data_IF_246262464957
#
_entry.id   IF_246262464957
#
_cell.length_a   1.000
_cell.length_b   1.000
_cell.length_c   1.000
_cell.angle_alpha   90.00
_cell.angle_beta   90.00
_cell.angle_gamma   90.00
#
_symmetry.space_group_name_H-M   'P 1'
#
loop_
_entity.id
_entity.type
_entity.pdbx_description
1 polymer ?
#
# COMPACT_ATOMS: atom_id res chain seq x y z
N UNK A 1 -13.02 49.30 87.91
CA UNK A 1 -11.61 49.06 87.01
C UNK A 1 -12.04 49.21 85.79
N UNK A 2 -11.29 49.97 84.84
CA UNK A 2 -11.54 50.52 83.50
C UNK A 2 -11.12 49.71 82.52
N UNK A 3 -11.99 49.26 81.32
CA UNK A 3 -11.60 49.04 80.23
C UNK A 3 -12.09 49.42 79.27
N UNK A 4 -11.65 50.74 78.36
CA UNK A 4 -11.71 50.66 77.34
C UNK A 4 -12.90 50.49 75.86
N UNK A 5 -13.03 51.09 75.19
CA UNK A 5 -14.33 51.07 74.07
C UNK A 5 -13.71 50.48 72.96
N UNK A 6 -14.08 49.34 72.24
CA UNK A 6 -13.19 48.78 71.01
C UNK A 6 -13.03 49.96 69.61
N UNK A 7 -11.73 49.50 69.23
CA UNK A 7 -11.75 50.33 67.94
C UNK A 7 -12.11 50.38 66.53
N UNK A 8 -12.51 51.03 66.32
CA UNK A 8 -12.99 51.19 64.66
C UNK A 8 -11.78 50.53 63.88
N UNK A 9 -11.92 49.35 63.17
CA UNK A 9 -11.40 48.70 62.00
C UNK A 9 -12.43 49.21 61.03
N UNK A 10 -11.48 50.34 60.05
CA UNK A 10 -11.52 50.44 58.76
C UNK A 10 -11.25 49.52 58.09
N UNK A 11 -12.54 48.69 57.80
CA UNK A 11 -12.05 47.46 56.52
C UNK A 11 -11.95 48.53 54.91
N UNK A 12 -10.11 48.43 54.80
CA UNK A 12 -9.94 48.90 53.26
C UNK A 12 -11.03 47.14 52.44
N UNK A 13 -11.64 48.17 51.51
CA UNK A 13 -12.31 46.84 50.79
C UNK A 13 -11.20 47.10 49.34
N UNK A 14 -10.73 46.02 49.33
CA UNK A 14 -9.84 45.32 48.03
C UNK A 14 -10.29 45.09 47.15
N UNK A 15 -10.98 45.55 46.02
CA UNK A 15 -11.57 45.51 44.75
C UNK A 15 -10.31 44.03 44.29
N UNK A 16 -10.72 43.18 44.23
CA UNK A 16 -9.87 42.08 43.22
C UNK A 16 -10.67 41.94 42.01
N UNK A 17 -9.60 42.40 41.09
CA UNK A 17 -10.01 42.52 39.79
C UNK A 17 -9.76 41.00 39.38
N UNK A 18 -11.13 40.21 39.10
CA UNK A 18 -10.86 38.98 38.11
C UNK A 18 -10.40 39.43 36.84
N UNK A 19 -9.42 39.59 36.13
CA UNK A 19 -9.49 39.53 34.80
C UNK A 19 -9.76 38.01 34.56
N UNK A 20 -10.58 38.19 33.68
CA UNK A 20 -11.22 36.60 32.96
C UNK A 20 -9.87 36.83 31.49
N UNK A 21 -8.89 35.83 31.26
CA UNK A 21 -8.14 35.71 30.32
C UNK A 21 -8.99 34.79 29.92
N UNK A 22 -10.00 35.57 28.57
CA UNK A 22 -10.20 34.86 27.62
C UNK A 22 -8.99 33.99 26.64
N UNK A 23 -9.03 32.43 26.87
CA UNK A 23 -8.15 31.94 25.91
C UNK A 23 -8.80 31.78 24.56
N UNK A 24 -8.02 32.66 23.42
CA UNK A 24 -8.44 33.20 22.29
C UNK A 24 -8.16 31.25 21.68
N UNK A 25 -8.48 30.73 21.31
CA UNK A 25 -8.54 29.27 20.56
C UNK A 25 -7.88 29.60 18.89
N UNK A 26 -6.99 29.94 18.64
CA UNK A 26 -6.64 30.35 17.10
C UNK A 26 -6.79 29.14 16.98
N UNK A 27 -7.79 28.74 15.90
CA UNK A 27 -7.37 27.15 15.24
C UNK A 27 -6.70 27.73 14.04
N UNK A 28 -5.35 27.01 14.29
CA UNK A 28 -4.40 26.96 12.73
C UNK A 28 -5.14 26.42 11.84
N UNK A 29 -5.39 27.11 11.14
CA UNK A 29 -5.84 26.53 9.54
C UNK A 29 -4.95 25.64 8.96
N UNK A 30 -4.29 23.99 9.21
CA UNK A 30 -3.62 23.59 8.13
C UNK A 30 -3.95 23.64 7.01
N UNK A 31 -3.33 24.44 6.17
CA UNK A 31 -3.29 24.54 4.75
C UNK A 31 -3.30 22.94 4.33
N UNK A 32 -4.09 22.29 3.50
CA UNK A 32 -3.53 20.83 2.72
C UNK A 32 -2.12 21.06 1.89
N UNK A 33 -1.39 20.43 2.73
CA UNK A 33 0.04 20.29 2.07
C UNK A 33 -0.07 19.88 0.88
N UNK A 34 0.93 20.98 -0.24
CA UNK A 34 0.61 20.38 -1.36
C UNK A 34 1.46 19.21 -1.24
N UNK A 35 1.07 18.24 -2.43
CA UNK A 35 1.48 17.34 -2.60
C UNK A 35 3.06 16.80 -3.19
N UNK A 36 3.69 16.43 -2.03
CA UNK A 36 5.39 16.41 -2.15
C UNK A 36 5.67 15.60 -3.74
N UNK A 37 6.81 16.31 -3.78
CA UNK A 37 7.22 15.25 -5.30
C UNK A 37 7.34 13.73 -5.10
N UNK A 38 6.94 13.00 -5.94
CA UNK A 38 6.58 11.39 -5.90
C UNK A 38 8.06 11.00 -5.27
N UNK A 39 8.25 10.04 -4.79
CA UNK A 39 9.24 9.16 -4.39
C UNK A 39 10.35 8.78 -5.46
N UNK A 40 11.45 9.19 -4.87
CA UNK A 40 12.68 8.91 -6.22
C UNK A 40 13.07 7.55 -6.19
N UNK A 41 12.60 6.59 -5.05
CA UNK A 41 13.11 5.16 -4.88
C UNK A 41 12.23 4.78 -3.77
N UNK A 42 11.91 3.41 -3.70
CA UNK A 42 11.04 2.83 -2.80
C UNK A 42 11.66 2.87 -1.51
N UNK A 43 10.57 2.67 -0.35
CA UNK A 43 10.74 2.49 1.08
C UNK A 43 10.66 1.41 0.84
N UNK A 44 11.13 0.30 2.44
CA UNK A 44 10.70 -1.09 2.55
C UNK A 44 11.37 -1.56 2.14
N UNK A 45 10.71 -2.96 1.89
CA UNK A 45 11.46 -4.29 1.58
C UNK A 45 12.08 -4.38 0.49
N UNK A 46 11.67 -3.07 -0.49
CA UNK A 46 12.23 -3.56 -2.44
C UNK A 46 13.17 -2.34 -1.50
N UNK A 47 13.78 -1.63 -1.16
CA UNK A 47 14.73 -0.13 -0.93
C UNK A 47 16.22 -1.21 -1.82
N UNK A 48 16.45 0.20 -2.52
CA UNK A 48 17.57 -0.48 -3.14
C UNK A 48 17.12 -1.21 -4.84
N UNK A 49 15.86 -0.89 -5.50
CA UNK A 49 15.94 -1.18 -6.14
C UNK A 49 15.62 0.32 -7.39
N UNK A 50 16.35 0.14 -8.50
CA UNK A 50 16.46 1.31 -9.19
C UNK A 50 16.16 0.71 -11.04
N UNK A 51 15.70 -0.84 -11.55
CA UNK A 51 14.93 -0.77 -12.46
C UNK A 51 16.09 -0.60 -13.73
N UNK A 52 15.62 0.58 -14.23
CA UNK A 52 16.41 0.57 -15.59
C UNK A 52 17.84 1.74 -15.37
N UNK A 53 17.61 2.06 -14.05
CA UNK A 53 18.41 3.44 -13.71
C UNK A 53 18.35 4.59 -14.60
N UNK A 54 19.55 5.06 -15.14
CA UNK A 54 19.57 5.82 -16.15
C UNK A 54 19.99 5.91 -18.16
N UNK A 55 19.32 4.49 -17.82
CA UNK A 55 19.53 3.99 -19.33
C UNK A 55 18.61 5.31 -19.75
N UNK A 56 18.83 5.24 -21.29
CA UNK A 56 17.79 5.96 -22.26
C UNK A 56 16.65 5.33 -22.42
N UNK A 57 15.73 6.34 -22.46
CA UNK A 57 14.14 6.01 -22.32
C UNK A 57 13.87 5.68 -24.00
N UNK A 58 13.55 4.28 -24.35
CA UNK A 58 12.93 4.13 -25.45
C UNK A 58 11.35 3.82 -24.71
N UNK A 59 10.38 4.86 -26.25
CA UNK A 59 8.88 5.18 -26.18
C UNK A 59 8.25 4.07 -26.55
N UNK A 60 7.27 3.14 -26.40
CA UNK A 60 6.36 2.24 -26.96
C UNK A 60 4.87 2.94 -27.36
N UNK A 61 3.99 2.70 -27.80
CA UNK A 61 2.82 2.66 -27.97
C UNK A 61 1.83 1.58 -28.60
N UNK A 62 2.82 0.47 -28.59
CA UNK A 62 1.98 -0.73 -29.76
C UNK A 62 2.45 -1.85 -28.67
N UNK A 63 2.06 -2.88 -28.31
CA UNK A 63 2.27 -4.37 -28.09
C UNK A 63 3.08 -4.81 -28.69
N UNK A 64 3.60 -5.04 -29.49
CA UNK A 64 4.73 -5.62 -30.47
C UNK A 64 6.05 -4.77 -29.95
N UNK A 65 6.05 -3.35 -29.87
CA UNK A 65 7.22 -2.43 -29.38
C UNK A 65 7.26 -2.61 -28.13
N UNK A 66 6.28 -2.96 -27.25
CA UNK A 66 6.47 -3.14 -25.82
C UNK A 66 6.90 -3.93 -25.73
N UNK A 67 6.67 -5.40 -26.02
CA UNK A 67 7.16 -6.95 -26.09
C UNK A 67 8.73 -6.59 -26.19
N UNK A 68 9.39 -6.52 -27.57
CA UNK A 68 10.41 -6.09 -28.21
C UNK A 68 11.13 -5.72 -27.16
N UNK A 69 10.59 -4.28 -26.46
CA UNK A 69 11.44 -3.43 -25.75
C UNK A 69 11.89 -4.04 -24.11
N UNK A 70 10.86 -4.69 -23.89
CA UNK A 70 10.72 -5.27 -22.22
C UNK A 70 11.76 -6.90 -21.81
N UNK A 71 12.43 -7.45 -23.08
CA UNK A 71 13.20 -8.74 -23.13
C UNK A 71 14.46 -8.11 -22.82
N UNK A 72 15.38 -9.43 -22.10
CA UNK A 72 16.57 -9.28 -21.83
C UNK A 72 16.37 -8.42 -20.64
N UNK A 73 18.04 -8.86 -20.11
CA UNK A 73 18.62 -8.26 -18.95
C UNK A 73 19.36 -7.26 -18.78
N UNK A 74 19.64 -6.44 -20.05
CA UNK A 74 20.25 -4.91 -20.12
C UNK A 74 19.14 -4.37 -19.69
N UNK A 75 20.11 -3.29 -18.58
CA UNK A 75 19.40 -2.12 -18.12
C UNK A 75 18.89 -1.16 -19.19
N UNK A 76 17.44 -0.82 -19.12
CA UNK A 76 16.32 -0.30 -19.95
C UNK A 76 15.46 0.45 -18.96
N UNK A 77 14.74 1.43 -19.58
CA UNK A 77 13.51 2.62 -19.21
C UNK A 77 12.97 2.51 -20.59
N UNK A 78 11.66 2.00 -20.57
CA UNK A 78 10.34 1.93 -21.41
C UNK A 78 9.32 2.60 -20.80
N UNK A 79 9.44 3.57 -21.75
CA UNK A 79 8.00 4.69 -21.43
C UNK A 79 6.70 3.76 -22.57
N UNK A 80 5.68 3.53 -21.54
CA UNK A 80 4.46 2.94 -22.38
C UNK A 80 3.69 4.60 -22.57
N UNK A 81 3.30 4.64 -24.12
CA UNK A 81 2.12 6.21 -24.52
C UNK A 81 1.12 5.55 -25.03
N UNK A 82 -0.06 5.58 -24.07
CA UNK A 82 -0.55 4.97 -24.50
C UNK A 82 -1.51 3.96 -23.50
N UNK A 83 -2.81 3.44 -23.78
CA UNK A 83 -3.60 2.22 -23.22
C UNK A 83 -3.37 0.93 -24.23
N UNK A 84 -2.38 -0.09 -23.83
CA UNK A 84 -2.32 -0.88 -24.80
C UNK A 84 -3.07 -2.01 -24.44
N UNK A 85 -3.62 -2.94 -25.40
CA UNK A 85 -4.52 -3.91 -24.94
C UNK A 85 -3.64 -5.30 -24.88
N UNK A 86 -4.02 -5.74 -24.05
CA UNK A 86 -2.69 -7.41 -23.82
C UNK A 86 -3.66 -8.78 -24.10
N UNK A 87 -3.19 -9.75 -24.34
CA UNK A 87 -3.68 -10.99 -24.64
C UNK A 87 -3.12 -12.02 -24.17
N UNK A 88 -3.42 -12.25 -22.32
CA UNK A 88 -2.55 -12.59 -21.51
C UNK A 88 -1.64 -12.07 -20.98
N UNK A 89 -0.12 -12.58 -20.52
CA UNK A 89 0.54 -12.32 -20.14
C UNK A 89 2.08 -12.06 -21.04
N UNK A 90 2.56 -10.61 -20.58
CA UNK A 90 4.10 -10.41 -20.71
C UNK A 90 4.88 -10.12 -20.24
N UNK A 91 6.02 -10.97 -20.55
CA UNK A 91 7.06 -11.50 -19.37
C UNK A 91 8.27 -10.07 -19.59
N UNK A 92 8.64 -9.75 -18.13
CA UNK A 92 9.49 -8.22 -18.13
C UNK A 92 10.52 -8.82 -17.94
N UNK A 93 11.70 -8.43 -18.39
CA UNK A 93 13.46 -8.89 -17.71
C UNK A 93 13.83 -8.09 -16.98
N UNK A 94 14.81 -8.35 -16.35
CA UNK A 94 15.56 -7.82 -15.36
C UNK A 94 15.86 -6.75 -15.62
N UNK A 95 16.63 -5.69 -14.53
CA UNK A 95 17.20 -4.21 -14.72
C UNK A 95 15.98 -3.14 -15.55
N UNK A 96 14.74 -3.76 -15.72
CA UNK A 96 13.84 -2.76 -16.36
C UNK A 96 12.55 -1.62 -15.45
N UNK A 97 12.51 -0.60 -15.88
CA UNK A 97 11.84 0.17 -15.39
C UNK A 97 10.87 0.31 -16.75
N UNK A 98 9.16 -0.21 -16.46
CA UNK A 98 8.33 0.29 -17.60
C UNK A 98 7.17 1.28 -16.66
N UNK A 99 7.33 2.63 -17.13
CA UNK A 99 6.90 3.74 -16.97
C UNK A 99 5.76 4.26 -17.86
N UNK A 100 4.80 4.67 -16.97
CA UNK A 100 3.78 5.14 -17.92
C UNK A 100 3.81 6.95 -18.37
N UNK A 101 3.43 7.12 -19.88
CA UNK A 101 3.54 8.54 -19.59
C UNK A 101 2.58 9.14 -19.57
N UNK A 102 2.16 10.33 -18.61
CA UNK A 102 0.63 11.03 -18.42
C UNK A 102 0.16 10.36 -17.31
N UNK A 103 -1.22 10.62 -17.70
CA UNK A 103 -1.96 9.87 -16.65
C UNK A 103 -3.35 8.65 -17.15
N UNK A 104 -2.75 8.39 -18.60
CA UNK A 104 -3.58 7.52 -19.41
C UNK A 104 -3.04 6.58 -20.40
N UNK A 105 -1.59 6.59 -19.87
CA UNK A 105 -0.89 5.51 -20.06
C UNK A 105 -1.17 4.14 -19.48
N UNK A 106 -0.88 2.81 -20.20
CA UNK A 106 -0.99 1.50 -19.62
C UNK A 106 -1.19 0.40 -20.31
N UNK A 107 -1.89 -0.46 -19.68
CA UNK A 107 -2.75 -2.06 -20.53
C UNK A 107 -3.62 -2.27 -19.57
N UNK A 108 -4.02 -3.28 -20.52
CA UNK A 108 -6.16 -3.55 -20.62
C UNK A 108 -5.85 -5.14 -21.15
N UNK A 109 -6.94 -5.64 -20.42
CA UNK A 109 -7.28 -7.14 -20.92
C UNK A 109 -6.38 -8.30 -20.79
N UNK A 110 -4.94 -7.76 -20.15
CA UNK A 110 -4.35 -9.03 -19.69
C UNK A 110 -3.37 -8.20 -18.39
N UNK A 111 -2.17 -8.88 -18.50
CA UNK A 111 -1.19 -8.78 -17.43
C UNK A 111 0.55 -8.54 -17.81
N UNK A 112 0.81 -8.01 -16.68
CA UNK A 112 2.25 -8.04 -16.78
C UNK A 112 3.07 -9.22 -15.63
N UNK A 113 4.09 -10.30 -16.66
CA UNK A 113 4.80 -10.75 -15.50
C UNK A 113 6.47 -10.68 -15.35
N UNK A 114 6.37 -10.71 -14.20
CA UNK A 114 8.22 -10.44 -13.71
C UNK A 114 8.49 -12.14 -13.55
N UNK A 115 8.75 -13.06 -14.27
CA UNK A 115 9.66 -14.44 -13.74
C UNK A 115 10.94 -14.43 -13.40
N UNK A 116 11.54 -15.04 -12.39
CA UNK A 116 12.86 -15.00 -12.40
C UNK A 116 13.81 -13.87 -12.56
N UNK A 117 13.44 -12.97 -12.34
CA UNK A 117 13.93 -11.64 -12.73
C UNK A 117 14.46 -10.78 -11.17
N UNK A 118 15.20 -9.98 -11.65
CA UNK A 118 16.06 -8.67 -10.34
C UNK A 118 15.67 -7.61 -11.00
N UNK A 119 15.32 -6.15 -9.90
CA UNK A 119 15.41 -5.01 -10.04
C UNK A 119 14.30 -4.71 -11.42
N UNK A 120 13.30 -4.64 -10.57
CA UNK A 120 12.40 -3.59 -12.06
C UNK A 120 11.76 -3.14 -10.83
N UNK A 121 11.00 -1.95 -11.67
CA UNK A 121 10.47 -0.68 -11.50
C UNK A 121 8.81 -1.12 -12.39
N UNK A 122 7.28 -0.99 -12.12
CA UNK A 122 6.68 -0.93 -12.81
C UNK A 122 5.78 0.53 -12.39
N UNK A 123 5.79 1.37 -12.91
CA UNK A 123 5.46 2.85 -12.55
C UNK A 123 4.26 3.43 -12.91
N UNK A 124 3.55 4.23 -12.50
CA UNK A 124 2.74 5.40 -13.31
C UNK A 124 1.48 4.51 -14.33
N UNK A 125 1.30 3.82 -14.45
CA UNK A 125 0.41 2.92 -15.61
C UNK A 125 -0.92 2.60 -14.82
N UNK A 126 -2.08 2.79 -15.54
CA UNK A 126 -3.31 2.42 -15.71
C UNK A 126 -2.96 0.34 -16.06
N UNK A 127 -3.50 -0.15 -15.30
CA UNK A 127 -3.46 -1.93 -15.40
C UNK A 127 -4.76 -2.32 -14.86
N UNK A 128 -5.50 -2.26 -16.19
CA UNK A 128 -7.46 -2.80 -16.08
C UNK A 128 -7.66 -4.31 -16.54
N UNK A 129 -9.19 -4.86 -16.06
CA UNK A 129 -9.57 -6.04 -16.79
C UNK A 129 -8.23 -7.34 -17.22
N UNK A 130 -7.89 -7.67 -15.91
CA UNK A 130 -6.73 -8.33 -15.71
C UNK A 130 -7.84 -9.90 -16.34
N UNK A 131 -7.65 -10.22 -17.58
CA UNK A 131 -8.92 -11.31 -17.77
C UNK A 131 -8.07 -12.91 -17.28
N UNK A 132 -8.84 -13.51 -16.44
CA UNK A 132 -8.02 -14.90 -16.26
C UNK A 132 -7.33 -15.77 -17.41
N UNK A 133 -6.22 -16.31 -17.30
CA UNK A 133 -5.47 -16.45 -16.24
C UNK A 133 -4.27 -15.57 -15.92
N UNK A 134 -4.98 -14.05 -16.76
CA UNK A 134 -3.33 -13.38 -15.91
C UNK A 134 -3.88 -12.55 -14.57
N UNK A 135 -2.68 -11.89 -13.90
CA UNK A 135 -3.33 -10.96 -13.30
C UNK A 135 -2.98 -9.57 -13.56
N UNK A 136 -2.99 -8.59 -13.12
CA UNK A 136 -2.66 -7.08 -13.59
C UNK A 136 -0.52 -6.87 -13.36
N UNK A 137 -0.47 -7.82 -12.45
CA UNK A 137 0.77 -7.92 -12.50
C UNK A 137 1.37 -9.68 -11.40
N UNK A 138 1.86 -9.89 -12.47
CA UNK A 138 2.52 -11.45 -11.10
C UNK A 138 3.81 -11.26 -10.89
N UNK A 139 4.17 -11.52 -9.81
CA UNK A 139 5.62 -11.19 -9.63
C UNK A 139 6.13 -12.88 -9.13
N UNK A 140 6.85 -13.45 -9.88
CA UNK A 140 7.27 -14.76 -9.71
C UNK A 140 8.55 -15.54 -9.30
N UNK A 141 9.14 -15.94 -8.38
CA UNK A 141 10.48 -16.56 -8.57
C UNK A 141 11.02 -15.22 -8.43
N UNK A 142 10.78 -13.88 -8.19
CA UNK A 142 11.56 -12.51 -8.33
C UNK A 142 12.06 -11.76 -7.39
N UNK A 143 13.19 -10.86 -7.29
CA UNK A 143 13.67 -9.89 -6.08
C UNK A 143 14.09 -8.48 -6.41
N UNK A 144 13.75 -7.53 -5.00
CA UNK A 144 13.73 -6.12 -5.89
C UNK A 144 12.79 -5.68 -6.87
N UNK A 145 11.65 -5.49 -6.59
CA UNK A 145 10.88 -5.27 -7.10
C UNK A 145 10.14 -3.95 -6.64
N UNK A 146 9.77 -3.15 -7.53
CA UNK A 146 8.93 -1.63 -6.86
C UNK A 146 7.81 -1.48 -8.11
N UNK A 147 6.40 -1.74 -7.26
CA UNK A 147 5.39 -1.39 -7.99
C UNK A 147 5.19 0.07 -7.60
N UNK A 148 4.54 0.92 -7.98
CA UNK A 148 4.58 2.34 -7.51
C UNK A 148 3.88 3.04 -8.78
N UNK A 149 2.34 4.18 -7.82
CA UNK A 149 2.07 4.61 -8.66
C UNK A 149 1.27 4.50 -10.01
N UNK A 150 0.76 3.11 -9.67
CA UNK A 150 0.23 2.09 -10.84
C UNK A 150 -1.26 2.24 -10.08
N UNK A 151 -2.18 2.63 -11.01
CA UNK A 151 -3.83 1.85 -11.09
C UNK A 151 -4.15 1.14 -11.36
N UNK A 152 -4.94 0.30 -10.64
CA UNK A 152 -5.31 -1.05 -10.86
C UNK A 152 -6.68 -1.05 -10.45
N UNK A 153 -7.84 -1.82 -12.12
CA UNK A 153 -9.08 -1.69 -11.71
C UNK A 153 -9.26 -3.26 -12.69
N UNK A 154 -10.37 -3.74 -12.44
CA UNK A 154 -11.10 -4.30 -13.14
C UNK A 154 -12.96 -3.97 -12.80
N UNK A 155 -13.71 -4.77 -12.80
CA UNK A 155 -15.15 -4.70 -12.17
C UNK A 155 -15.51 -6.05 -11.92
N UNK A 156 -16.73 -6.17 -11.24
CA UNK A 156 -17.55 -6.85 -10.06
C UNK A 156 -18.72 -7.58 -10.75
N UNK A 157 -18.86 -7.29 -11.84
CA UNK A 157 -20.26 -7.68 -12.50
C UNK A 157 -20.58 -9.03 -13.24
N UNK A 158 -19.20 -9.68 -13.06
CA UNK A 158 -18.78 -10.90 -13.08
C UNK A 158 -18.83 -11.70 -11.63
N UNK A 159 -18.87 -13.07 -12.08
CA UNK A 159 -18.24 -14.39 -11.37
C UNK A 159 -16.47 -13.59 -10.53
N UNK A 160 -16.30 -13.86 -9.69
CA UNK A 160 -15.37 -13.63 -8.93
C UNK A 160 -13.98 -14.13 -9.38
N UNK A 161 -13.78 -15.26 -10.37
CA UNK A 161 -13.06 -16.11 -11.33
C UNK A 161 -13.13 -15.53 -12.24
N UNK A 162 -13.59 -14.56 -12.97
CA UNK A 162 -13.77 -14.26 -14.56
C UNK A 162 -12.06 -13.44 -14.67
N UNK A 163 -11.90 -12.50 -13.73
CA UNK A 163 -10.57 -11.94 -13.53
C UNK A 163 -10.36 -13.02 -12.24
N UNK A 164 -8.59 -12.52 -12.35
CA UNK A 164 -7.66 -13.11 -11.33
C UNK A 164 -7.17 -12.20 -10.37
N UNK A 165 -6.00 -11.98 -10.25
CA UNK A 165 -5.57 -11.09 -9.10
C UNK A 165 -5.00 -9.92 -9.32
N UNK A 166 -4.69 -8.49 -8.97
CA UNK A 166 -4.73 -7.17 -9.57
C UNK A 166 -3.21 -7.43 -9.18
N UNK A 167 -2.62 -7.91 -8.56
CA UNK A 167 -0.93 -8.31 -8.10
C UNK A 167 -0.93 -9.58 -7.20
N UNK A 168 -0.21 -10.47 -7.74
CA UNK A 168 0.00 -11.34 -7.20
C UNK A 168 1.72 -11.70 -6.93
N UNK A 169 2.24 -11.85 -5.95
CA UNK A 169 3.61 -12.02 -5.29
C UNK A 169 3.76 -13.45 -4.91
N UNK A 170 4.41 -14.77 -5.55
CA UNK A 170 4.50 -15.64 -5.33
C UNK A 170 5.73 -16.24 -5.50
N UNK A 171 5.85 -18.06 -5.25
CA UNK A 171 7.18 -18.53 -5.75
C UNK A 171 8.29 -18.15 -4.77
N UNK A 172 8.56 -17.87 -3.46
CA UNK A 172 9.81 -17.32 -3.43
C UNK A 172 10.18 -15.60 -3.41
N UNK A 173 9.38 -15.29 -4.51
CA UNK A 173 9.77 -13.48 -4.58
C UNK A 173 9.56 -13.23 -3.36
N UNK A 174 10.89 -12.03 -3.43
CA UNK A 174 11.14 -11.36 -2.01
C UNK A 174 11.40 -9.70 -2.38
N UNK A 175 11.48 -8.74 -1.34
CA UNK A 175 11.91 -7.55 -1.47
C UNK A 175 11.20 -6.73 -2.11
N UNK A 176 9.93 -6.88 -2.10
CA UNK A 176 8.94 -6.36 -2.62
C UNK A 176 8.33 -4.99 -2.42
N UNK A 177 8.55 -3.72 -2.31
CA UNK A 177 7.84 -2.42 -2.49
C UNK A 177 6.46 -2.25 -3.28
N UNK A 178 4.82 -2.11 -2.86
CA UNK A 178 3.97 -1.74 -3.09
C UNK A 178 3.61 -0.54 -2.81
N UNK A 179 3.98 0.59 -3.50
CA UNK A 179 3.26 2.31 -2.91
C UNK A 179 2.68 2.99 -3.79
N UNK A 180 1.85 3.89 -2.69
CA UNK A 180 1.19 4.67 -4.06
C UNK A 180 0.34 4.25 -4.98
N UNK A 181 -0.45 3.59 -4.74
CA UNK A 181 -0.86 2.72 -5.82
C UNK A 181 -2.63 2.38 -5.80
N UNK A 182 -3.25 2.66 -6.47
CA UNK A 182 -5.10 2.39 -5.86
C UNK A 182 -4.94 0.89 -7.04
N UNK A 183 -6.31 0.71 -6.28
CA UNK A 183 -6.31 -0.69 -6.49
C UNK A 183 -8.35 -0.48 -5.94
N UNK A 184 -9.03 -0.92 -7.38
CA UNK A 184 -10.24 -0.72 -7.41
C UNK A 184 -11.45 -1.22 -7.70
N UNK A 185 -12.38 -2.02 -7.29
CA UNK A 185 -13.66 -2.56 -8.18
C UNK A 185 -13.32 -4.10 -8.39
N UNK A 186 -12.76 -4.79 -7.82
CA UNK A 186 -12.17 -6.15 -8.11
C UNK A 186 -12.65 -7.20 -6.49
N UNK A 187 -12.26 -8.35 -6.95
CA UNK A 187 -12.63 -9.50 -5.98
C UNK A 187 -11.46 -9.55 -5.35
N UNK A 188 -10.00 -9.67 -5.91
CA UNK A 188 -9.16 -10.21 -5.41
C UNK A 188 -7.91 -9.29 -5.57
N UNK A 189 -7.97 -8.43 -4.57
CA UNK A 189 -6.89 -7.26 -4.99
C UNK A 189 -5.34 -7.99 -5.18
N UNK A 190 -4.85 -8.12 -3.92
CA UNK A 190 -3.18 -8.95 -3.96
C UNK A 190 -2.93 -9.97 -2.52
N UNK A 191 -2.58 -11.06 -3.71
CA UNK A 191 -2.18 -12.56 -2.96
C UNK A 191 -0.51 -12.37 -2.65
N UNK A 192 0.17 -12.98 -1.63
CA UNK A 192 1.48 -12.67 -1.23
C UNK A 192 1.42 -14.35 -0.69
N UNK A 193 2.24 -15.10 -2.13
CA UNK A 193 2.20 -16.71 -1.69
C UNK A 193 1.28 -17.33 -2.22
N UNK A 194 1.09 -18.50 -2.50
CA UNK A 194 0.40 -18.85 -3.86
C UNK A 194 -0.76 -19.86 -3.05
N UNK A 195 -0.47 -20.98 -2.18
CA UNK A 195 -0.40 -22.19 -1.84
C UNK A 195 0.20 -22.59 -0.27
N UNK A 196 -1.17 -23.14 0.35
CA UNK A 196 -0.54 -23.65 1.99
C UNK A 196 0.29 -24.78 1.66
N UNK A 197 0.46 -25.35 0.50
CA UNK A 197 1.49 -25.94 0.28
C UNK A 197 3.03 -25.94 -0.69
N UNK A 198 3.38 -24.83 -0.32
CA UNK A 198 4.67 -24.41 -0.94
C UNK A 198 5.43 -23.69 0.14
N UNK A 199 5.58 -24.33 1.36
CA UNK A 199 6.15 -23.90 2.36
C UNK A 199 7.72 -24.16 2.07
N UNK A 200 8.20 -25.20 1.48
CA UNK A 200 9.16 -25.24 1.07
C UNK A 200 10.39 -24.26 -0.18
N UNK A 201 9.30 -23.42 -0.75
CA UNK A 201 9.89 -22.19 -1.52
C UNK A 201 9.61 -21.24 -0.79
N UNK A 202 8.75 -21.04 0.12
CA UNK A 202 8.26 -19.55 0.45
C UNK A 202 9.03 -19.32 1.54
N UNK A 203 9.03 -20.57 2.15
CA UNK A 203 9.74 -19.75 3.91
C UNK A 203 10.87 -19.31 4.18
N UNK A 204 11.07 -18.05 4.57
CA UNK A 204 12.16 -17.82 4.45
C UNK A 204 12.37 -16.39 3.83
N UNK A 205 11.35 -16.40 2.33
CA UNK A 205 10.90 -15.67 1.57
C UNK A 205 9.76 -14.24 1.39
N UNK A 206 9.13 -13.75 0.86
CA UNK A 206 7.70 -12.82 0.69
C UNK A 206 8.16 -11.86 1.81
N UNK A 207 8.97 -10.82 1.65
CA UNK A 207 9.43 -10.06 2.10
C UNK A 207 8.79 -8.66 1.30
N UNK A 208 7.77 -8.38 2.00
CA UNK A 208 6.99 -7.30 1.19
C UNK A 208 6.42 -5.92 2.36
N UNK A 209 6.42 -5.20 1.38
CA UNK A 209 5.95 -3.46 1.83
C UNK A 209 5.00 -3.17 0.98
N UNK A 210 3.64 -2.66 2.14
CA UNK A 210 2.51 -2.03 1.56
C UNK A 210 2.61 -0.88 1.97
N UNK A 211 2.66 0.37 1.32
CA UNK A 211 2.15 2.16 1.70
C UNK A 211 1.76 3.07 1.00
N UNK A 212 0.86 3.92 1.46
CA UNK A 212 0.20 4.85 1.03
C UNK A 212 -0.34 4.09 -0.19
N UNK A 213 -1.23 2.95 -0.54
CA UNK A 213 -1.71 2.64 -1.21
C UNK A 213 -3.69 2.76 -1.04
N UNK A 214 -4.00 3.24 -1.94
CA UNK A 214 -6.07 3.45 -1.47
C UNK A 214 -6.30 2.18 -2.56
N UNK A 215 -7.02 0.78 -1.37
CA UNK A 215 -8.07 0.29 -1.47
C UNK A 215 -8.99 0.59 -1.67
N UNK A 216 -10.20 0.44 -2.95
CA UNK A 216 -11.13 0.97 -2.83
C UNK A 216 -12.66 0.08 -3.51
N UNK A 217 -13.36 -0.15 -2.93
CA UNK A 217 -14.28 -1.63 -3.31
C UNK A 217 -13.29 -2.98 -3.94
N UNK A 218 -12.56 -3.03 -3.27
CA UNK A 218 -11.60 -4.30 -3.22
C UNK A 218 -11.92 -5.35 -2.64
N UNK A 219 -13.03 -6.91 -2.86
CA UNK A 219 -13.82 -7.32 -1.65
C UNK A 219 -13.01 -8.18 -0.69
N UNK A 220 -11.61 -8.63 -1.65
CA UNK A 220 -10.50 -9.44 -0.45
C UNK A 220 -9.32 -9.34 -0.82
N UNK A 221 -7.83 -10.06 0.05
CA UNK A 221 -7.21 -10.16 -0.11
C UNK A 221 -6.18 -8.43 -0.24
N UNK A 222 -6.32 -7.98 0.69
CA UNK A 222 -5.11 -6.79 1.19
C UNK A 222 -4.33 -6.84 2.26
N UNK A 223 -2.78 -7.31 1.62
CA UNK A 223 -3.00 -8.29 1.11
C UNK A 223 -3.43 -9.33 1.74
N UNK A 224 -3.43 -10.76 1.34
CA UNK A 224 -3.57 -12.07 2.06
C UNK A 224 -2.07 -12.87 1.66
N UNK A 225 -1.50 -12.77 3.09
CA UNK A 225 0.32 -13.52 2.83
C UNK A 225 -0.11 -14.68 3.42
N UNK A 226 1.07 -15.31 2.81
CA UNK A 226 1.46 -16.77 3.72
C UNK A 226 2.97 -16.45 3.44
N UNK A 227 2.97 -17.42 4.88
CA UNK A 227 4.78 -18.00 5.31
C UNK A 227 5.67 -16.32 5.53
N UNK A 228 5.29 -15.65 4.52
CA UNK A 228 6.14 -14.40 4.51
C UNK A 228 6.53 -13.17 5.79
N UNK A 229 6.72 -11.96 5.42
CA UNK A 229 7.11 -11.03 6.61
C UNK A 229 6.57 -10.03 5.57
N UNK A 230 5.21 -9.24 6.24
CA UNK A 230 5.21 -7.82 5.74
C UNK A 230 4.70 -6.69 6.44
N UNK A 231 5.04 -5.69 5.76
CA UNK A 231 4.66 -4.39 6.47
C UNK A 231 3.21 -3.48 5.75
N UNK A 232 2.51 -3.44 6.38
CA UNK A 232 1.29 -2.61 5.88
C UNK A 232 1.37 -1.05 6.40
N UNK A 233 1.69 -0.39 5.91
CA UNK A 233 1.53 0.69 6.68
C UNK A 233 0.86 2.14 6.32
N UNK A 234 -0.05 3.39 6.42
CA UNK A 234 -0.35 4.22 5.79
C UNK A 234 -1.06 3.99 4.58
N UNK A 235 -1.97 2.98 4.72
CA UNK A 235 -2.84 2.30 3.32
C UNK A 235 -4.51 3.02 3.51
N UNK A 236 -5.05 3.30 3.02
CA UNK A 236 -6.28 3.59 2.97
C UNK A 236 -7.05 2.46 2.27
N UNK A 237 -7.79 2.17 2.98
CA UNK A 237 -9.27 0.91 2.64
C UNK A 237 -10.28 1.00 2.92
N UNK A 238 -10.92 0.90 1.96
CA UNK A 238 -12.39 1.40 1.71
C UNK A 238 -13.49 0.56 0.91
N UNK A 239 -14.74 -0.11 1.95
CA UNK A 239 -15.25 -1.08 1.30
C UNK A 239 -15.04 -2.55 0.98
N UNK A 240 -13.83 -3.21 1.66
CA UNK A 240 -13.45 -4.40 2.04
C UNK A 240 -14.40 -5.25 2.88
N UNK A 241 -14.52 -7.06 2.18
CA UNK A 241 -14.96 -7.54 3.13
C UNK A 241 -14.11 -8.26 4.05
N UNK A 242 -12.72 -8.29 3.32
CA UNK A 242 -11.91 -9.02 4.57
C UNK A 242 -10.23 -7.67 4.44
N UNK A 243 -9.64 -7.38 5.10
CA UNK A 243 -8.93 -6.70 4.38
C UNK A 243 -6.89 -7.81 4.34
N UNK A 244 -6.49 -7.03 5.32
CA UNK A 244 -5.05 -7.74 5.68
C UNK A 244 -5.29 -9.20 6.34
N UNK A 245 -5.00 -10.04 5.63
CA UNK A 245 -5.11 -11.30 5.84
C UNK A 245 -3.75 -12.13 6.28
N UNK A 246 -3.09 -12.67 6.91
CA UNK A 246 -2.20 -13.20 7.50
C UNK A 246 -2.63 -14.61 7.80
N UNK A 247 -1.47 -15.73 7.20
CA UNK A 247 -1.95 -16.95 7.14
C UNK A 247 -0.32 -17.74 7.03
N UNK A 248 -0.66 -19.39 7.34
CA UNK A 248 0.39 -19.97 7.42
C UNK A 248 1.75 -19.65 7.65
N UNK A 249 1.78 -19.43 9.33
CA UNK A 249 2.77 -18.29 9.69
C UNK A 249 3.16 -16.76 9.88
N UNK A 250 2.65 -16.84 8.79
CA UNK A 250 3.12 -15.26 8.50
C UNK A 250 3.17 -14.48 9.28
N UNK A 251 4.47 -13.25 9.29
CA UNK A 251 4.42 -12.10 9.92
C UNK A 251 3.56 -10.93 9.44
N UNK A 252 2.73 -10.47 10.06
CA UNK A 252 1.75 -9.40 9.93
C UNK A 252 2.42 -7.71 10.68
N UNK A 253 3.36 -6.96 10.44
CA UNK A 253 2.77 -5.55 10.76
C UNK A 253 2.12 -4.61 9.92
N UNK A 254 0.75 -4.27 10.58
CA UNK A 254 -0.11 -3.31 10.16
C UNK A 254 -0.38 -1.96 11.38
N UNK A 255 0.07 -1.11 10.33
CA UNK A 255 0.89 0.24 11.15
C UNK A 255 -0.13 1.18 10.37
N UNK A 256 -0.82 2.32 11.73
CA UNK A 256 -1.37 4.00 10.87
C UNK A 256 -2.16 3.57 9.45
N UNK A 257 -2.94 2.59 9.52
CA UNK A 257 -4.09 2.60 8.12
C UNK A 257 -5.30 3.15 8.37
N UNK A 258 -5.69 3.56 7.39
CA UNK A 258 -7.11 3.88 7.81
C UNK A 258 -8.37 3.04 7.28
N UNK A 259 -9.32 2.68 7.30
CA UNK A 259 -9.99 1.57 7.50
C UNK A 259 -11.61 2.25 7.38
N UNK A 260 -12.32 2.20 6.64
CA UNK A 260 -13.99 2.90 5.99
C UNK A 260 -14.13 1.80 5.54
N UNK A 261 -16.04 1.73 6.21
CA UNK A 261 -16.77 0.80 5.24
C UNK A 261 -16.06 -0.85 5.24
N UNK A 262 -15.30 -1.46 5.80
CA UNK A 262 -14.28 -2.44 5.96
C UNK A 262 -14.93 -3.38 6.87
N UNK A 263 -15.24 -4.36 6.45
CA UNK A 263 -15.87 -5.23 7.84
C UNK A 263 -15.16 -5.91 8.76
N UNK A 264 -14.01 -6.47 7.64
CA UNK A 264 -12.98 -6.96 8.78
C UNK A 264 -11.27 -6.86 8.44
N UNK A 265 -10.85 -5.97 9.10
CA UNK A 265 -9.55 -5.01 8.47
C UNK A 265 -8.39 -5.97 8.91
N UNK A 266 -8.07 -6.95 9.59
CA UNK A 266 -7.24 -7.79 9.99
C UNK A 266 -7.45 -9.21 10.57
N UNK A 267 -7.15 -10.66 9.69
CA UNK A 267 -7.43 -11.82 10.21
C UNK A 267 -6.42 -12.53 10.32
N UNK A 268 -6.38 -13.43 10.87
CA UNK A 268 -5.08 -14.70 11.18
C UNK A 268 -5.62 -15.94 11.01
N UNK A 269 -6.80 -15.96 11.17
CA UNK A 269 -7.87 -17.55 11.52
C UNK A 269 -8.58 -17.96 9.98
N UNK A 270 -8.71 -17.73 9.24
CA UNK A 270 -9.79 -18.05 8.07
C UNK A 270 -8.49 -18.77 7.16
N UNK A 271 -9.49 -19.49 6.37
CA UNK A 271 -9.21 -20.34 5.23
C UNK A 271 -7.68 -21.11 5.11
N UNK A 272 -6.88 -20.88 5.97
CA UNK A 272 -5.84 -21.62 5.11
C UNK A 272 -5.63 -22.93 6.95
N UNK A 273 -4.83 -24.08 6.84
CA UNK A 273 -4.71 -24.59 8.12
C UNK A 273 -3.79 -24.41 9.04
N UNK A 274 -3.36 -23.13 8.96
CA UNK A 274 -2.30 -23.02 10.11
C UNK A 274 -2.36 -21.22 9.86
N UNK A 275 -2.51 -20.84 11.12
CA UNK A 275 -3.03 -19.45 11.61
C UNK A 275 -1.76 -18.05 11.28
N UNK A 276 -1.90 -16.93 10.52
CA UNK A 276 -0.62 -16.39 10.85
C UNK A 276 -0.40 -15.41 11.97
N UNK A 277 0.29 -14.77 11.87
CA UNK A 277 0.70 -13.77 13.29
C UNK A 277 0.35 -12.28 12.71
N UNK A 278 -0.25 -11.34 13.37
CA UNK A 278 -0.25 -9.58 13.10
C UNK A 278 -0.05 -8.91 14.63
N UNK A 279 0.79 -7.92 14.22
CA UNK A 279 1.16 -7.07 15.18
C UNK A 279 0.13 -5.52 14.70
N UNK A 280 -0.40 -4.53 15.45
CA UNK A 280 -1.86 -3.14 15.39
C UNK A 280 -0.69 -2.22 16.12
N UNK A 281 -0.49 -1.01 15.41
CA UNK A 281 -0.45 -0.05 16.04
C UNK A 281 -0.87 1.37 15.36
N UNK A 282 -1.56 2.09 16.10
CA UNK A 282 -1.80 3.42 15.63
C UNK A 282 -2.91 3.22 14.53
N UNK A 283 -4.14 2.31 13.62
CA UNK A 283 -4.79 2.19 12.47
C UNK A 283 -5.94 3.01 13.15
N UNK A 284 -6.49 3.54 12.43
CA UNK A 284 -7.47 3.95 12.46
C UNK A 284 -8.74 2.85 11.90
N UNK A 285 -9.04 2.22 12.73
CA UNK A 285 -10.15 0.44 11.94
C UNK A 285 -11.51 1.43 11.83
N UNK A 286 -12.20 2.33 12.06
CA UNK A 286 -13.07 3.04 11.39
C UNK A 286 -14.65 1.91 11.61
N UNK A 287 -14.65 1.05 12.77
CA UNK A 287 -15.33 0.35 12.98
C UNK A 287 -15.37 -1.22 12.56
N UNK A 288 -14.16 -1.26 11.83
CA UNK A 288 -13.55 -2.37 10.91
C UNK A 288 -13.69 -3.39 12.44
N UNK A 289 -13.43 -5.09 12.70
CA UNK A 289 -13.49 -6.03 12.94
C UNK A 289 -11.78 -6.27 13.06
N UNK A 290 -11.36 -7.10 13.86
CA UNK A 290 -9.83 -7.31 14.07
C UNK A 290 -10.21 -8.85 14.75
N UNK A 291 -9.69 -9.84 13.58
CA UNK A 291 -9.71 -12.06 14.20
C UNK A 291 -8.91 -11.76 14.23
N UNK A 292 -7.49 -11.83 15.21
CA UNK A 292 -6.21 -11.62 15.39
C UNK A 292 -6.24 -12.67 16.74
N UNK A 293 -5.47 -14.12 16.26
CA UNK A 293 -5.80 -15.26 16.95
C UNK A 293 -4.01 -14.83 17.89
N UNK A 294 -3.71 -14.71 17.45
CA UNK A 294 -1.82 -14.42 17.47
C UNK A 294 -1.41 -13.47 17.12
N UNK A 295 -0.43 -12.96 18.09
CA UNK A 295 0.22 -11.70 17.73
C UNK A 295 1.97 -11.90 17.40
N UNK A 296 2.54 -11.38 16.80
CA UNK A 296 3.70 -11.68 15.97
C UNK A 296 4.91 -11.14 16.55
N UNK A 297 6.55 -11.76 16.34
CA UNK A 297 7.43 -10.88 16.30
C UNK A 297 7.76 -9.53 15.57
N UNK A 298 7.12 -9.54 14.64
CA UNK A 298 7.92 -8.46 13.58
C UNK A 298 6.92 -6.78 14.45
N UNK A 299 7.52 -6.41 15.36
CA UNK A 299 6.93 -4.97 16.35
C UNK A 299 7.56 -4.12 15.44
N UNK A 300 8.59 -3.89 15.01
CA UNK A 300 9.54 -2.94 13.85
C UNK A 300 10.07 -3.71 12.81
N UNK A 301 9.77 -3.07 11.43
CA UNK A 301 10.81 -3.61 10.04
C UNK A 301 12.24 -3.36 9.89
N UNK A 302 13.03 -3.88 9.28
CA UNK A 302 14.44 -3.93 9.48
C UNK A 302 15.15 -3.46 8.53
N UNK A 303 14.09 -1.87 8.34
CA UNK A 303 14.14 -0.46 7.42
C UNK A 303 13.91 0.77 8.22
N UNK A 304 14.80 1.74 7.26
CA UNK A 304 14.19 2.95 7.85
C UNK A 304 12.65 3.78 6.77
N UNK A 305 11.92 4.34 8.09
CA UNK A 305 11.21 5.03 7.04
C UNK A 305 10.45 5.96 8.31
N UNK A 306 9.21 6.68 7.80
CA UNK A 306 8.60 7.78 8.36
C UNK A 306 7.01 7.25 8.00
N UNK A 307 6.62 6.68 9.39
CA UNK A 307 5.20 6.73 8.76
C UNK A 307 4.23 8.10 9.07
N UNK A 308 3.40 8.45 8.42
CA UNK A 308 2.19 9.51 9.24
C UNK A 308 1.14 8.72 9.94
N UNK A 309 0.56 10.10 10.67
CA UNK A 309 -0.07 10.09 12.05
C UNK A 309 -1.60 9.50 10.73
N UNK A 310 -2.35 8.77 11.44
CA UNK A 310 -3.62 7.82 10.39
C UNK A 310 -4.33 9.25 10.07
N UNK A 311 -4.82 9.96 11.01
CA UNK A 311 -5.30 10.85 10.95
C UNK A 311 -5.12 12.10 9.23
N UNK A 312 -3.80 11.66 8.74
CA UNK A 312 -3.91 12.11 7.49
C UNK A 312 -3.73 11.36 6.62
N UNK A 313 -3.34 10.33 6.65
CA UNK A 313 -3.53 9.17 5.87
C UNK A 313 -4.55 9.54 4.32
N UNK A 314 -5.46 9.54 4.96
CA UNK A 314 -6.56 9.58 3.81
C UNK A 314 -6.33 10.91 2.70
N UNK A 315 -5.64 11.94 3.47
CA UNK A 315 -5.46 13.20 2.55
C UNK A 315 -4.51 12.87 1.75
N UNK A 316 -3.11 12.33 2.27
CA UNK A 316 -2.27 12.01 1.59
C UNK A 316 -2.17 11.13 0.37
N UNK A 317 -3.11 9.89 0.62
CA UNK A 317 -3.07 8.88 0.02
C UNK A 317 -4.09 9.25 -1.31
N UNK A 318 -5.50 9.96 -0.96
CA UNK A 318 -6.39 10.17 -1.98
C UNK A 318 -5.75 11.41 -2.64
N UNK A 319 -5.19 11.84 -2.70
CA UNK A 319 -4.22 13.08 -3.39
C UNK A 319 -2.92 12.62 -4.18
N UNK A 320 -2.25 11.73 -3.93
CA UNK A 320 -1.26 11.10 -4.51
C UNK A 320 -0.95 9.92 -4.86
N UNK A 321 -2.14 8.71 -4.43
CA UNK A 321 -1.93 7.30 -4.87
C UNK A 321 -2.68 7.37 -6.62
N UNK A 322 -1.87 6.68 -7.51
CA UNK A 322 -2.53 6.27 -8.70
C UNK A 322 -1.53 6.50 -9.56
N UNK A 323 -1.74 6.05 -11.31
CA UNK A 323 -1.52 6.86 -12.23
C UNK A 323 -1.72 8.04 -12.27
N UNK A 324 -0.73 9.23 -13.16
CA UNK A 324 -0.81 10.94 -12.79
C UNK A 324 -0.37 11.70 -11.99
N UNK A 325 0.04 10.78 -10.81
CA UNK A 325 0.51 11.52 -9.81
C UNK A 325 1.95 11.29 -9.52
N UNK A 326 2.87 11.27 -10.21
CA UNK A 326 4.31 11.27 -10.21
C UNK A 326 4.66 12.69 -10.07
#
# INVERSE_FOLDING_TARGET
MRTRPPQRHSRRLVLTATATAALAFTTALVLPQSAGAAETSPVGFGAGTTGGGSATAVTVSTLDAFKTAVTGDAAKVIKVNGLIPLSGQVDIGSNTTVLGVGSSSGFTGGGLRLKKVTNVVVRNLNISKPVAPADGITVQASTKVWIDHNSFSADRDHDKDYYDGLLDINHGSDYVTVSWNTFKDHYKGSLVGHSDNNASEDTGHLRVTYHHNYFSNVYSRIPSLRFGTGHFYDNYVVGAETAVHSRMGAQMLVENNVFRSTKVAVTTSRDSDVDGYANLRGNDLGGAATEISQVGTLTTPPYSYTAEAASTVVASVTSGAGAGKL
#
